data_IF_555653029157
#
_entry.id   IF_555653029157
#
_cell.length_a   1.000
_cell.length_b   1.000
_cell.length_c   1.000
_cell.angle_alpha   90.00
_cell.angle_beta   90.00
_cell.angle_gamma   90.00
#
_symmetry.space_group_name_H-M   'P 1'
#
loop_
_entity.id
_entity.type
_entity.pdbx_description
1 polymer ?
#
# COMPACT_ATOMS: atom_id res chain seq x y z
N UNK A 1 18.11 11.59 1.65
CA UNK A 1 17.42 11.12 2.38
C UNK A 1 15.98 11.02 1.92
N UNK A 2 15.40 9.40 1.64
CA UNK A 2 14.69 9.44 0.28
C UNK A 2 13.23 10.10 0.71
N UNK A 3 12.65 11.01 -0.36
CA UNK A 3 11.49 11.90 -0.78
C UNK A 3 9.79 10.73 -0.52
N UNK A 4 10.33 9.24 -1.16
CA UNK A 4 9.65 8.75 -1.05
C UNK A 4 7.64 9.22 -0.10
N UNK A 5 7.91 9.27 0.86
CA UNK A 5 6.64 9.92 1.53
C UNK A 5 6.16 11.04 1.07
N UNK A 6 6.46 11.80 0.48
CA UNK A 6 5.77 12.76 -0.53
C UNK A 6 4.99 12.51 -2.00
N UNK A 7 5.87 11.06 -1.86
CA UNK A 7 5.45 10.72 -3.73
C UNK A 7 3.44 10.16 -3.64
N UNK A 8 3.37 9.88 -1.97
CA UNK A 8 2.32 8.99 -1.19
C UNK A 8 1.13 10.06 -1.15
N UNK A 9 1.68 11.27 -0.82
CA UNK A 9 0.96 12.66 -0.77
C UNK A 9 0.56 13.56 -1.70
N UNK A 10 0.89 13.37 -2.81
CA UNK A 10 0.89 13.71 -4.38
C UNK A 10 -0.48 13.93 -4.34
N UNK A 11 -1.32 15.04 -5.27
CA UNK A 11 -2.68 15.02 -5.54
C UNK A 11 -2.94 13.49 -6.61
N UNK A 12 -2.05 13.27 -7.04
CA UNK A 12 -2.63 11.70 -8.41
C UNK A 12 -2.80 11.08 -7.09
N UNK A 13 -1.95 10.65 -6.07
CA UNK A 13 -2.24 10.00 -4.88
C UNK A 13 -3.99 9.97 -4.41
N UNK A 14 -3.81 11.10 -4.17
CA UNK A 14 -5.36 11.49 -3.20
C UNK A 14 -6.23 10.73 -4.66
N UNK A 15 -6.58 11.35 -5.60
CA UNK A 15 -7.28 10.99 -6.56
C UNK A 15 -7.68 9.29 -7.19
N UNK A 16 -6.39 8.74 -6.58
CA UNK A 16 -6.12 6.99 -7.37
C UNK A 16 -6.71 6.28 -5.89
N UNK A 17 -6.56 7.39 -4.13
CA UNK A 17 -7.05 6.22 -3.28
C UNK A 17 -8.98 6.79 -3.20
N UNK A 18 -9.36 8.01 -4.39
CA UNK A 18 -10.18 8.33 -4.34
C UNK A 18 -11.40 7.19 -5.17
N UNK A 19 -10.74 6.77 -6.12
CA UNK A 19 -10.99 5.82 -6.76
C UNK A 19 -11.11 4.37 -6.42
N UNK A 20 -10.18 4.01 -6.00
CA UNK A 20 -9.80 2.87 -5.08
C UNK A 20 -11.05 2.73 -3.29
N UNK A 21 -11.20 3.71 -3.23
CA UNK A 21 -12.46 3.98 -2.19
C UNK A 21 -13.66 3.85 -2.98
N UNK A 22 -14.21 3.86 -4.05
CA UNK A 22 -15.59 3.88 -4.78
C UNK A 22 -15.55 2.24 -5.18
N UNK A 23 -14.71 2.18 -5.65
CA UNK A 23 -14.62 0.46 -5.78
C UNK A 23 -14.37 -0.33 -4.64
N UNK A 24 -14.02 0.01 -3.61
CA UNK A 24 -14.31 -0.82 -2.80
C UNK A 24 -15.91 -0.74 -1.91
N UNK A 25 -15.92 0.39 -1.78
CA UNK A 25 -17.68 0.22 -1.51
C UNK A 25 -18.71 -0.38 -1.73
N UNK A 26 -18.28 -0.80 -3.23
CA UNK A 26 -19.06 -2.07 -4.26
C UNK A 26 -19.04 -3.06 -3.14
N UNK A 27 -18.82 -3.25 -2.46
CA UNK A 27 -18.01 -4.63 -1.61
C UNK A 27 -18.19 -4.65 -0.10
N UNK A 28 -19.32 -3.77 0.86
CA UNK A 28 -19.75 -3.67 1.83
C UNK A 28 -19.24 -4.72 3.15
N UNK A 29 -19.38 -5.90 2.55
CA UNK A 29 -19.16 -7.00 3.75
C UNK A 29 -17.67 -7.26 3.30
N UNK A 30 -16.99 -7.02 2.30
CA UNK A 30 -15.32 -7.83 2.48
C UNK A 30 -14.66 -6.94 3.79
N UNK A 31 -13.50 -7.72 4.01
CA UNK A 31 -12.51 -7.14 4.26
C UNK A 31 -11.42 -7.02 2.97
N UNK A 32 -11.00 -6.37 3.55
CA UNK A 32 -9.74 -5.70 2.70
C UNK A 32 -8.17 -5.72 3.26
N UNK A 33 -7.32 -6.23 2.70
CA UNK A 33 -5.66 -6.29 2.83
C UNK A 33 -4.70 -4.86 2.06
N UNK A 34 -4.47 -4.17 2.67
CA UNK A 34 -3.21 -3.28 2.22
C UNK A 34 -2.23 -3.82 2.21
N UNK A 35 -1.32 -4.18 1.25
CA UNK A 35 0.36 -4.42 1.54
C UNK A 35 1.00 -3.37 0.76
N UNK A 36 1.43 -3.33 1.36
CA UNK A 36 3.22 -2.17 0.91
C UNK A 36 4.08 -2.93 0.60
N UNK A 37 4.84 -2.57 -0.38
CA UNK A 37 6.23 -3.13 -1.04
C UNK A 37 7.24 -1.83 -1.14
N UNK A 38 8.56 -2.25 -1.18
CA UNK A 38 9.64 -1.29 -1.32
C UNK A 38 10.57 -2.20 -2.46
N UNK A 39 11.35 -1.09 -2.97
CA UNK A 39 12.50 -1.46 -3.52
C UNK A 39 13.04 -2.62 -2.86
N UNK A 40 14.52 -2.96 -3.89
CA UNK A 40 15.62 -3.60 -3.06
C UNK A 40 16.90 -2.78 -2.47
N UNK A 41 16.38 -1.74 -1.82
CA UNK A 41 17.65 -0.92 -1.97
C UNK A 41 17.20 -0.46 -0.35
N UNK A 42 18.45 -0.66 0.56
CA UNK A 42 18.55 -0.49 1.64
C UNK A 42 18.36 -1.75 2.75
N UNK A 43 18.27 -1.68 3.53
CA UNK A 43 18.00 -3.19 5.28
C UNK A 43 16.57 -3.45 4.75
N UNK A 44 16.99 -5.06 5.04
CA UNK A 44 15.76 -5.58 5.40
C UNK A 44 14.65 -4.85 6.43
N UNK A 45 15.43 -4.69 7.27
CA UNK A 45 14.47 -3.90 8.71
C UNK A 45 13.90 -2.73 8.24
N UNK A 46 14.56 -1.97 7.40
CA UNK A 46 14.13 -0.56 7.14
C UNK A 46 13.41 -0.41 6.43
N UNK A 47 13.32 -1.68 5.21
CA UNK A 47 12.24 -1.84 4.11
C UNK A 47 11.10 -2.44 4.92
N UNK A 48 10.64 -3.14 5.90
CA UNK A 48 10.09 -4.24 6.60
C UNK A 48 9.13 -2.56 7.42
N UNK A 49 9.96 -1.46 8.15
CA UNK A 49 9.30 -0.80 8.36
C UNK A 49 8.66 0.22 7.51
N UNK A 50 9.55 0.58 6.87
CA UNK A 50 8.89 1.82 5.94
C UNK A 50 7.45 1.14 4.83
N UNK A 51 7.80 -0.15 4.71
CA UNK A 51 6.82 -0.65 4.02
C UNK A 51 5.44 -0.96 4.91
N UNK A 52 5.49 -1.10 6.26
CA UNK A 52 4.36 -0.88 7.15
C UNK A 52 3.66 0.36 7.39
N UNK A 53 4.19 1.12 7.66
CA UNK A 53 4.31 2.64 8.08
C UNK A 53 3.72 3.32 6.51
N UNK A 54 3.61 2.63 5.37
CA UNK A 54 3.25 3.48 4.13
C UNK A 54 1.65 3.07 4.09
N UNK A 55 1.79 1.16 4.31
CA UNK A 55 0.18 0.37 4.33
C UNK A 55 -0.64 0.93 5.11
N UNK A 56 -0.12 1.36 6.38
CA UNK A 56 -1.14 2.09 7.56
C UNK A 56 -1.46 3.03 7.59
N UNK A 57 -0.71 4.40 6.54
CA UNK A 57 -0.71 5.52 6.58
C UNK A 57 -2.11 5.44 5.20
N UNK A 58 -2.45 4.26 4.27
CA UNK A 58 -3.36 4.39 3.64
C UNK A 58 -4.30 3.92 4.38
N UNK A 59 -4.62 2.42 5.29
CA UNK A 59 -5.93 2.23 6.29
C UNK A 59 -6.03 3.34 6.93
N UNK A 60 -5.05 4.30 7.18
CA UNK A 60 -6.16 5.41 8.11
C UNK A 60 -7.06 6.71 7.03
N UNK A 61 -5.96 6.71 5.67
CA UNK A 61 -6.75 7.33 4.65
C UNK A 61 -8.21 6.95 4.50
N UNK A 62 -8.32 5.61 4.78
CA UNK A 62 -9.47 5.02 4.18
C UNK A 62 -10.67 4.78 5.39
N UNK A 63 -10.12 4.76 6.50
CA UNK A 63 -10.55 5.21 7.65
C UNK A 63 -11.14 6.30 7.81
N UNK A 64 -10.60 7.65 7.10
CA UNK A 64 -10.77 8.98 7.24
C UNK A 64 -12.40 9.02 6.04
N UNK A 65 -12.18 7.85 5.16
CA UNK A 65 -13.21 7.96 4.31
C UNK A 65 -14.84 6.97 4.23
N UNK A 66 -14.64 6.43 6.02
CA UNK A 66 -15.97 6.01 6.22
C UNK A 66 -15.55 4.59 6.25
N UNK A 67 -14.61 4.06 5.74
CA UNK A 67 -14.23 2.35 6.09
C UNK A 67 -14.10 2.26 7.08
N UNK A 68 -14.64 1.11 7.84
CA UNK A 68 -14.21 0.35 9.69
C UNK A 68 -13.13 -0.20 9.69
N UNK A 69 -12.34 0.06 10.81
CA UNK A 69 -10.84 -0.63 10.59
C UNK A 69 -11.06 -2.05 10.99
N UNK A 70 -11.89 -2.47 11.53
CA UNK A 70 -11.95 -3.98 11.48
C UNK A 70 -12.20 -4.41 10.26
N UNK A 71 -12.37 -3.62 9.04
CA UNK A 71 -12.49 -4.59 7.96
C UNK A 71 -11.49 -4.13 7.35
N UNK A 72 -10.38 -3.79 8.04
CA UNK A 72 -8.38 -2.84 7.28
C UNK A 72 -8.04 -3.79 7.30
N UNK A 73 -7.09 -4.85 7.33
CA UNK A 73 -5.56 -5.28 7.65
C UNK A 73 -4.55 -4.08 6.84
N UNK A 74 -3.65 -4.05 7.29
CA UNK A 74 -2.48 -3.60 6.66
C UNK A 74 -0.95 -4.51 7.14
N UNK A 75 0.06 -4.80 6.01
CA UNK A 75 0.97 -5.49 6.07
C UNK A 75 2.23 -4.79 5.22
N UNK A 76 2.99 -4.82 6.04
CA UNK A 76 4.56 -4.45 5.36
C UNK A 76 5.20 -5.65 4.65
N UNK A 77 5.20 -5.89 3.27
CA UNK A 77 6.11 -7.28 2.75
C UNK A 77 7.76 -6.62 2.83
N UNK A 78 8.06 -5.37 2.70
CA UNK A 78 9.75 -4.88 2.38
C UNK A 78 10.10 -5.40 1.17
N UNK A 79 11.11 -5.74 0.88
CA UNK A 79 11.53 -6.41 -0.24
C UNK A 79 11.06 -7.71 -0.68
N UNK A 80 10.84 -8.60 0.08
CA UNK A 80 10.19 -9.77 -0.19
C UNK A 80 9.40 -10.81 -1.34
N UNK A 81 9.05 -9.38 -1.64
CA UNK A 81 7.89 -9.48 -2.86
C UNK A 81 8.21 -8.86 -4.21
N UNK A 82 9.36 -8.23 -4.56
CA UNK A 82 9.58 -7.67 -5.85
C UNK A 82 9.40 -8.22 -6.89
N UNK A 83 8.45 -7.44 -8.26
CA UNK A 83 8.27 -7.78 -9.23
C UNK A 83 9.25 -7.70 -10.42
N UNK A 84 10.29 -6.99 -9.91
CA UNK A 84 11.91 -7.31 -10.84
C UNK A 84 12.63 -6.91 -9.45
N UNK A 85 12.95 -8.75 -9.53
CA UNK A 85 14.24 -8.79 -8.30
C UNK A 85 15.20 -8.49 -8.81
N UNK A 86 16.19 -7.65 -9.95
CA UNK A 86 17.19 -7.59 -10.08
C UNK A 86 17.21 -6.39 -10.73
N UNK A 87 16.05 -5.45 -10.71
CA UNK A 87 16.33 -4.25 -10.58
C UNK A 87 17.46 -3.37 -10.55
N UNK A 88 17.90 -2.84 -11.47
CA UNK A 88 18.88 -1.98 -11.94
C UNK A 88 18.87 -0.25 -12.50
N UNK A 89 17.37 0.16 -13.04
CA UNK A 89 17.11 1.12 -12.95
C UNK A 89 16.13 1.75 -12.14
N UNK A 90 15.87 3.31 -12.21
CA UNK A 90 15.06 3.71 -11.07
C UNK A 90 13.90 3.33 -11.64
N UNK A 91 13.13 3.21 -13.21
CA UNK A 91 12.09 3.03 -13.26
C UNK A 91 11.43 1.61 -13.27
N UNK A 92 12.53 0.51 -12.93
CA UNK A 92 12.30 -0.62 -12.37
C UNK A 92 11.94 -0.96 -10.65
N UNK A 93 12.86 -0.32 -10.03
CA UNK A 93 12.90 -0.02 -8.84
C UNK A 93 11.74 1.35 -8.24
N UNK A 94 11.21 1.89 -9.25
CA UNK A 94 9.61 2.32 -9.31
C UNK A 94 8.79 1.33 -9.10
N UNK A 95 8.57 0.23 -10.42
CA UNK A 95 7.50 -1.06 -10.20
C UNK A 95 7.18 -1.36 -9.29
N UNK A 96 8.68 -2.00 -8.37
CA UNK A 96 8.66 -2.39 -6.98
C UNK A 96 8.04 -2.13 -5.81
N UNK A 97 8.04 -0.46 -5.93
CA UNK A 97 7.70 0.30 -4.68
C UNK A 97 6.46 0.56 -5.05
N UNK A 98 5.54 -0.38 -4.70
CA UNK A 98 3.83 -0.36 -4.81
C UNK A 98 3.02 0.08 -3.37
N UNK A 99 2.13 -0.32 -3.41
CA UNK A 99 0.45 -0.88 -2.73
C UNK A 99 -0.42 -1.34 -3.44
N UNK A 100 -0.48 -2.39 -2.51
CA UNK A 100 -2.17 -3.29 -3.19
C UNK A 100 -2.78 -3.42 -2.27
N UNK A 101 -4.00 -3.63 -2.54
CA UNK A 101 -5.28 -3.63 -2.31
C UNK A 101 -6.06 -5.00 -2.49
N UNK A 102 -6.54 -5.82 -1.24
CA UNK A 102 -6.83 -7.75 -2.15
C UNK A 102 -8.10 -7.10 -0.84
N UNK A 103 -9.00 -8.03 -1.84
CA UNK A 103 -10.28 -8.76 -0.60
C UNK A 103 -9.76 -9.96 0.26
N UNK A 104 -9.42 -10.08 1.41
CA UNK A 104 -9.31 -11.58 1.98
C UNK A 104 -10.62 -11.76 2.57
N UNK A 105 -12.21 -11.46 2.74
CA UNK A 105 -12.36 -12.14 3.68
C UNK A 105 -14.18 -11.75 2.28
N UNK A 106 -15.06 -12.51 2.55
CA UNK A 106 -16.59 -12.07 2.18
C UNK A 106 -17.37 -12.10 3.72
N UNK A 107 -18.25 -11.41 3.99
CA UNK A 107 -18.62 -11.59 5.48
C UNK A 107 -19.76 -12.53 4.47
N UNK A 108 -20.06 -13.84 4.66
CA UNK A 108 -21.25 -14.61 3.95
C UNK A 108 -22.60 -14.47 5.19
#
# INVERSE_FOLDING_TARGET
MFDFDKDILGDKFKSELDKLANEMRKFPDARFEITGYTDSRGTVRYNDELSQRRADTIKRMLISKGFKEQDLVSIGWGERRLQVPDAQTEDEHAQNRRVEVRIIMDKK
#
